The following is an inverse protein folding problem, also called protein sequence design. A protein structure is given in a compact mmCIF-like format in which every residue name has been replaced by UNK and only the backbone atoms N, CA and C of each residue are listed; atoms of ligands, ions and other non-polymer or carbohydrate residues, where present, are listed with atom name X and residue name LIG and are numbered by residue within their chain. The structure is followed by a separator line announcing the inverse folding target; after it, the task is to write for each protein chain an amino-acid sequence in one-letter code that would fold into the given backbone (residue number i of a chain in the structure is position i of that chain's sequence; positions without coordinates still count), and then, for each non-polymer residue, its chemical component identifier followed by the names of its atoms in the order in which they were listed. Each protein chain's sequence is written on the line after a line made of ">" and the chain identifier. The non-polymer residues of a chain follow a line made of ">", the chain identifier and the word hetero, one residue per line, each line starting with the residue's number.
data_IF_700009524189
#
_entry.id   IF_700009524189
#
_cell.length_a   1.000
_cell.length_b   1.000
_cell.length_c   1.000
_cell.angle_alpha   90.00
_cell.angle_beta   90.00
_cell.angle_gamma   90.00
#
_symmetry.space_group_name_H-M   'P 1'
#
loop_
_entity.id
_entity.type
_entity.pdbx_description
1 polymer ?
#
# COMPACT_ATOMS: atom_id res chain seq x y z
N UNK A 1 6.68 -0.28 13.65
CA UNK A 1 6.18 -1.45 14.70
C UNK A 1 5.74 -0.56 15.91
N UNK A 2 6.13 0.45 16.29
CA UNK A 2 5.89 1.26 17.46
C UNK A 2 4.49 1.61 17.35
N UNK A 3 3.69 2.12 15.81
CA UNK A 3 2.21 2.34 15.65
C UNK A 3 1.38 1.00 16.32
N UNK A 4 2.15 0.09 16.08
CA UNK A 4 1.41 -0.95 16.18
C UNK A 4 1.55 -1.55 17.78
N UNK A 5 2.13 -1.28 18.17
CA UNK A 5 1.85 -1.21 20.07
C UNK A 5 1.30 0.03 20.97
N UNK A 6 1.58 1.31 19.84
CA UNK A 6 0.88 2.32 21.07
C UNK A 6 -0.35 2.93 20.31
N UNK A 7 -0.92 2.87 19.30
CA UNK A 7 -2.20 2.88 18.29
C UNK A 7 -3.37 3.23 19.37
N UNK A 8 -4.05 4.17 19.64
CA UNK A 8 -5.38 3.69 20.61
C UNK A 8 -6.07 3.34 19.84
N UNK A 9 -6.47 3.77 18.57
CA UNK A 9 -7.38 3.64 17.77
C UNK A 9 -6.97 3.15 15.75
N UNK A 10 -7.32 2.56 14.87
CA UNK A 10 -6.68 2.18 14.13
C UNK A 10 -8.32 2.44 12.98
N UNK A 11 -8.07 2.79 11.85
CA UNK A 11 -8.93 2.98 10.83
C UNK A 11 -8.32 1.77 9.96
N UNK A 12 -8.76 0.64 9.19
CA UNK A 12 -9.01 -0.02 8.52
C UNK A 12 -9.91 0.27 7.09
N UNK A 13 -9.12 0.79 6.19
CA UNK A 13 -9.61 1.16 4.79
C UNK A 13 -9.33 0.55 3.64
N UNK A 14 -10.07 -0.69 2.93
CA UNK A 14 -10.31 -1.37 1.59
C UNK A 14 -9.18 -2.42 1.57
N UNK A 15 -8.83 -2.75 2.56
CA UNK A 15 -7.56 -4.28 2.82
C UNK A 15 -8.66 -5.09 3.29
N UNK A 16 -8.41 -6.37 2.96
CA UNK A 16 -8.83 -7.90 3.42
C UNK A 16 -7.93 -8.31 4.82
N UNK A 17 -6.99 -7.57 4.77
CA UNK A 17 -6.08 -8.09 6.71
C UNK A 17 -5.61 -9.67 6.09
N UNK A 18 -4.95 -9.59 4.88
CA UNK A 18 -4.37 -10.52 4.42
C UNK A 18 -3.44 -11.45 5.11
N UNK A 19 -3.14 -11.11 5.96
CA UNK A 19 -1.44 -11.65 6.82
C UNK A 19 -0.24 -10.59 6.54
N UNK A 20 -0.13 -9.45 5.98
CA UNK A 20 1.19 -8.73 5.75
C UNK A 20 1.27 -7.78 7.07
N UNK A 21 2.35 -7.98 7.25
CA UNK A 21 3.17 -6.88 8.40
C UNK A 21 2.21 -5.70 8.85
N UNK A 22 1.73 -4.97 7.88
CA UNK A 22 1.36 -3.87 8.20
C UNK A 22 -0.05 -4.25 9.19
N UNK A 23 -0.38 -5.63 8.94
CA UNK A 23 -1.56 -5.96 9.23
C UNK A 23 -1.76 -6.00 10.86
N UNK A 24 -0.41 -6.11 11.68
CA UNK A 24 -0.38 -6.09 13.18
C UNK A 24 -0.56 -4.81 13.85
N UNK A 25 -0.66 -3.87 12.88
CA UNK A 25 -1.12 -2.69 13.72
C UNK A 25 -2.67 -2.62 14.14
N UNK A 26 -3.23 -2.89 13.28
CA UNK A 26 -4.87 -3.08 13.50
C UNK A 26 -4.97 -4.61 14.31
N UNK A 27 -4.71 -5.19 14.12
CA UNK A 27 -4.45 -6.67 15.07
C UNK A 27 -4.26 -6.39 16.28
N UNK A 28 -3.09 -5.73 16.82
CA UNK A 28 -2.70 -5.53 17.94
C UNK A 28 -3.73 -4.50 18.83
N UNK A 29 -3.88 -3.65 18.02
CA UNK A 29 -5.24 -2.59 18.65
C UNK A 29 -6.33 -3.09 18.84
N UNK A 30 -7.03 -4.21 17.62
CA UNK A 30 -8.07 -4.69 18.66
C UNK A 30 -7.97 -5.41 19.27
N UNK A 31 -6.62 -6.44 19.52
CA UNK A 31 -6.79 -7.16 20.86
C UNK A 31 -6.56 -6.29 21.94
N UNK A 32 -6.24 -5.48 22.08
CA UNK A 32 -6.02 -4.39 23.16
C UNK A 32 -7.48 -3.82 23.13
N UNK A 33 -8.22 -3.47 22.12
CA UNK A 33 -9.90 -3.37 22.69
C UNK A 33 -10.69 -3.97 23.25
N UNK A 34 -10.30 -5.50 23.26
CA UNK A 34 -10.91 -6.30 24.25
C UNK A 34 -10.48 -6.27 25.32
N UNK A 35 -9.89 -5.93 26.04
CA UNK A 35 -9.18 -5.93 27.50
C UNK A 35 -9.20 -4.28 27.66
N UNK A 36 -9.94 -3.11 27.23
CA UNK A 36 -10.68 -2.15 27.56
C UNK A 36 -9.70 -1.44 27.49
N UNK A 37 -7.73 -1.64 26.76
CA UNK A 37 -6.77 -0.92 27.03
C UNK A 37 -6.66 -0.10 25.68
N UNK A 38 -7.20 -0.30 24.78
CA UNK A 38 -7.46 1.08 23.64
C UNK A 38 -8.88 1.18 22.64
N UNK A 39 -9.21 1.86 21.90
CA UNK A 39 -10.39 2.05 21.68
C UNK A 39 -10.67 1.15 20.31
N UNK A 40 -9.54 0.45 19.69
CA UNK A 40 -9.76 -0.59 19.05
C UNK A 40 -9.60 -0.74 17.62
N UNK A 41 -10.06 -1.28 16.70
CA UNK A 41 -10.23 -1.32 15.13
C UNK A 41 -11.75 -0.93 14.57
N UNK A 42 -11.98 0.35 13.75
CA UNK A 42 -12.65 0.12 12.50
C UNK A 42 -12.49 -0.11 11.60
N UNK A 43 -13.27 -1.04 10.98
CA UNK A 43 -13.06 -1.55 9.32
C UNK A 43 -14.18 -1.30 8.62
N UNK A 44 -13.64 -0.86 7.64
CA UNK A 44 -14.22 -0.51 6.69
C UNK A 44 -13.85 -0.73 4.95
N UNK A 45 -14.92 -1.85 4.82
CA UNK A 45 -14.11 -2.81 3.57
C UNK A 45 -15.65 -3.07 2.48
N UNK A 46 -15.98 -3.64 1.66
CA UNK A 46 -16.68 -4.06 0.92
C UNK A 46 -17.00 -5.68 1.35
N UNK A 47 -15.62 -6.61 1.13
CA UNK A 47 -15.54 -7.51 1.55
C UNK A 47 -15.48 -7.69 2.81
N UNK A 48 -16.20 -8.94 3.48
CA UNK A 48 -15.31 -9.42 4.58
C UNK A 48 -13.93 -9.69 5.07
N UNK A 49 -13.95 -9.53 6.16
CA UNK A 49 -11.97 -10.04 6.33
C UNK A 49 -12.04 -11.01 7.11
N UNK A 50 -10.98 -11.85 7.86
CA UNK A 50 -10.85 -12.79 8.66
C UNK A 50 -10.67 -12.03 10.47
N UNK A 51 -10.77 -10.70 9.98
CA UNK A 51 -10.67 -9.89 11.51
C UNK A 51 -12.00 -9.34 12.14
N UNK A 52 -13.22 -9.31 11.16
CA UNK A 52 -14.04 -8.42 11.03
C UNK A 52 -14.93 -8.50 12.56
N UNK A 53 -15.00 -9.88 13.19
CA UNK A 53 -15.25 -10.44 14.79
C UNK A 53 -14.21 -9.80 15.60
N UNK A 54 -13.02 -9.06 15.06
CA UNK A 54 -12.24 -8.36 16.67
C UNK A 54 -12.41 -7.13 16.28
N UNK A 55 -13.59 -6.25 15.34
CA UNK A 55 -13.17 -4.93 14.72
C UNK A 55 -14.28 -4.37 16.08
N UNK A 56 -14.02 -2.88 16.65
CA UNK A 56 -15.04 -2.32 17.52
C UNK A 56 -15.91 -2.05 16.99
N UNK A 57 -16.04 -1.74 15.61
CA UNK A 57 -17.03 -1.28 14.44
C UNK A 57 -16.86 -2.00 12.97
N UNK A 58 -17.37 -2.33 11.99
CA UNK A 58 -17.65 -2.82 10.79
C UNK A 58 -18.60 -2.26 10.27
N UNK A 59 -18.36 -1.18 9.02
CA UNK A 59 -18.98 -0.90 7.86
C UNK A 59 -18.73 -1.10 6.70
N UNK A 60 -19.71 -1.64 5.98
CA UNK A 60 -19.88 -2.51 4.64
C UNK A 60 -19.62 -1.31 3.61
N UNK A 61 -19.14 -0.76 2.66
CA UNK A 61 -19.53 0.16 2.00
C UNK A 61 -18.17 0.79 1.08
N UNK A 62 -18.21 1.76 0.18
CA UNK A 62 -17.50 2.12 -0.55
C UNK A 62 -16.52 3.13 0.36
N UNK A 63 -15.57 3.29 0.55
CA UNK A 63 -14.58 3.98 1.62
C UNK A 63 -15.23 5.41 1.11
N UNK A 64 -15.26 5.61 -0.47
CA UNK A 64 -15.64 7.70 -0.36
C UNK A 64 -16.95 7.76 0.13
N UNK A 65 -17.94 7.61 -0.19
CA UNK A 65 -19.22 7.86 0.48
C UNK A 65 -19.34 7.71 2.14
N UNK A 66 -18.45 6.64 2.54
CA UNK A 66 -18.50 6.89 3.95
C UNK A 66 -17.38 8.04 4.81
N UNK A 67 -16.43 8.09 3.94
CA UNK A 67 -15.82 9.58 4.32
C UNK A 67 -16.43 10.45 3.69
N UNK A 68 -17.10 10.70 2.73
CA UNK A 68 -18.36 12.25 2.74
C UNK A 68 -19.36 12.02 4.12
N UNK A 69 -19.95 11.25 4.20
CA UNK A 69 -20.65 11.58 5.19
C UNK A 69 -20.29 11.67 6.30
N UNK A 70 -18.83 11.22 7.21
CA UNK A 70 -18.15 11.42 7.65
C UNK A 70 -17.85 12.84 8.00
N UNK A 71 -17.31 13.29 6.94
CA UNK A 71 -16.95 15.33 7.02
C UNK A 71 -17.60 15.76 7.32
N UNK A 72 -18.98 15.28 6.04
CA UNK A 72 -20.57 16.06 6.61
C UNK A 72 -20.93 16.06 7.86
N UNK A 73 -20.78 15.19 8.81
CA UNK A 73 -20.80 14.96 10.55
C UNK A 73 -19.79 15.49 10.94
N UNK A 74 -18.47 16.21 10.87
CA UNK A 74 -17.37 16.33 11.53
C UNK A 74 -17.11 17.60 11.52
N UNK A 75 -18.42 18.49 10.89
CA UNK A 75 -18.40 20.14 11.14
C UNK A 75 -18.37 20.35 9.16
N UNK A 76 -19.09 19.63 8.78
CA UNK A 76 -19.10 19.79 6.99
C UNK A 76 -17.50 20.18 6.49
N UNK A 77 -16.13 19.62 6.84
CA UNK A 77 -15.19 19.61 6.10
C UNK A 77 -15.43 19.48 5.09
N UNK A 78 -14.37 20.48 4.03
CA UNK A 78 -14.77 20.43 2.71
C UNK A 78 -13.19 19.36 2.44
N UNK A 79 -13.58 18.84 1.55
CA UNK A 79 -12.77 17.92 0.81
C UNK A 79 -11.48 18.40 -0.08
N UNK A 80 -9.81 19.29 -0.09
CA UNK A 80 -9.57 19.96 -1.03
C UNK A 80 -9.86 19.40 -2.45
N UNK A 81 -9.77 20.24 -3.03
CA UNK A 81 -9.84 19.64 -4.42
C UNK A 81 -8.35 19.53 -5.22
N UNK A 82 -8.74 18.53 -5.35
CA UNK A 82 -6.84 17.04 -5.52
C UNK A 82 -6.47 17.82 -6.71
N UNK A 83 -5.75 18.53 -7.20
CA UNK A 83 -5.17 19.21 -8.85
C UNK A 83 -4.84 17.52 -9.05
N UNK A 84 -5.42 16.65 -10.47
CA UNK A 84 -4.17 15.66 -10.72
C UNK A 84 -2.77 15.47 -10.69
N UNK A 85 -1.98 14.73 -10.34
CA UNK A 85 -0.80 15.03 -10.98
C UNK A 85 -0.41 14.03 -11.74
N UNK A 86 0.11 14.95 -12.95
CA UNK A 86 0.42 14.92 -13.91
C UNK A 86 1.87 14.42 -13.77
N UNK A 87 1.78 13.22 -14.45
CA UNK A 87 3.35 12.59 -14.34
C UNK A 87 4.18 13.64 -15.53
N UNK A 88 5.44 13.80 -15.66
CA UNK A 88 5.79 14.54 -16.31
C UNK A 88 6.72 13.52 -17.62
N UNK A 89 6.06 12.95 -18.30
CA UNK A 89 6.94 12.55 -19.89
C UNK A 89 6.25 10.73 -19.79
N UNK A 90 5.52 10.87 -20.36
CA UNK A 90 5.30 9.72 -21.55
C UNK A 90 5.80 10.63 -22.83
N UNK A 91 6.91 10.35 -23.19
CA UNK A 91 7.84 11.16 -23.97
C UNK A 91 7.08 10.88 -24.86
N UNK A 92 6.66 11.91 -25.42
CA UNK A 92 6.33 12.10 -26.96
C UNK A 92 6.51 11.10 -27.87
N UNK A 93 5.29 10.36 -27.31
CA UNK A 93 5.03 8.88 -28.26
C UNK A 93 3.16 9.17 -28.43
N UNK A 94 3.15 9.35 -29.65
CA UNK A 94 1.71 9.59 -30.30
C UNK A 94 0.74 8.30 -29.97
N UNK A 95 1.40 7.02 -29.44
CA UNK A 95 0.78 5.88 -29.04
C UNK A 95 0.17 5.73 -27.48
N UNK A 96 -1.20 5.55 -27.27
CA UNK A 96 -1.91 5.99 -26.39
C UNK A 96 -1.66 4.61 -25.39
N UNK A 97 -0.50 3.88 -25.66
CA UNK A 97 -0.24 2.60 -24.63
C UNK A 97 1.30 2.66 -23.82
N UNK A 98 1.99 2.95 -24.18
CA UNK A 98 3.07 3.07 -23.51
C UNK A 98 3.33 3.57 -22.65
N UNK A 99 3.33 2.19 -21.47
CA UNK A 99 4.07 2.73 -20.14
C UNK A 99 5.13 2.90 -19.79
N UNK A 100 5.59 3.46 -20.49
CA UNK A 100 7.47 3.76 -20.54
C UNK A 100 7.62 5.06 -19.32
N UNK A 101 8.16 5.07 -18.25
CA UNK A 101 8.77 6.13 -17.91
C UNK A 101 10.25 6.32 -17.58
N UNK A 102 10.52 8.15 -17.44
CA UNK A 102 11.58 8.27 -17.11
C UNK A 102 11.80 8.68 -15.81
N UNK A 103 12.82 7.86 -14.73
CA UNK A 103 12.90 7.43 -13.25
C UNK A 103 14.27 7.89 -13.19
N UNK A 104 13.79 8.63 -11.57
CA UNK A 104 15.50 9.48 -11.34
C UNK A 104 16.05 8.16 -11.03
N UNK A 105 16.46 7.05 -11.01
CA UNK A 105 17.25 6.21 -10.91
C UNK A 105 18.50 5.28 -11.83
N UNK A 106 19.71 5.04 -11.39
CA UNK A 106 19.86 4.54 -12.21
C UNK A 106 19.83 2.93 -12.65
N UNK A 107 20.57 1.64 -13.55
CA UNK A 107 20.44 0.53 -13.69
C UNK A 107 20.54 -0.27 -12.63
N UNK A 108 20.91 0.22 -11.41
CA UNK A 108 21.22 -0.33 -10.04
C UNK A 108 20.32 0.08 -9.02
N UNK A 109 19.11 1.05 -9.44
CA UNK A 109 18.40 1.13 -8.73
C UNK A 109 18.33 2.39 -7.42
N UNK A 110 19.49 3.18 -7.87
CA UNK A 110 20.03 3.92 -6.37
C UNK A 110 19.84 5.48 -7.57
N UNK A 111 19.26 6.41 -6.79
CA UNK A 111 18.59 7.93 -7.10
C UNK A 111 20.14 8.15 -7.69
N UNK A 112 20.36 8.90 -8.70
CA UNK A 112 20.85 9.40 -9.74
C UNK A 112 20.59 10.95 -9.25
N UNK A 113 21.47 11.60 -9.37
CA UNK A 113 21.15 13.61 -8.74
C UNK A 113 21.41 13.97 -10.50
N UNK A 114 21.87 13.40 -11.62
CA UNK A 114 22.46 14.25 -12.56
C UNK A 114 22.32 13.43 -13.62
N UNK A 115 21.28 13.92 -14.43
CA UNK A 115 20.95 13.25 -15.81
C UNK A 115 20.83 11.62 -16.40
N UNK A 116 21.49 10.62 -15.27
CA UNK A 116 20.74 9.76 -15.55
C UNK A 116 19.59 8.62 -15.27
N UNK A 117 18.46 9.11 -15.77
CA UNK A 117 17.14 8.78 -15.53
C UNK A 117 17.11 7.17 -16.61
N UNK A 118 16.82 5.84 -15.84
CA UNK A 118 16.58 5.36 -16.35
C UNK A 118 14.96 5.10 -17.10
N UNK A 119 15.13 4.51 -18.53
CA UNK A 119 13.01 3.84 -18.51
C UNK A 119 12.87 3.10 -17.81
N UNK A 120 11.45 3.08 -17.42
CA UNK A 120 11.08 1.89 -16.99
C UNK A 120 10.19 1.85 -16.97
N UNK A 121 10.32 0.61 -18.02
CA UNK A 121 8.78 -0.44 -18.66
C UNK A 121 7.80 -1.41 -17.96
N UNK A 122 6.84 -0.52 -17.48
CA UNK A 122 6.09 -1.08 -17.38
C UNK A 122 4.73 -1.46 -18.32
N UNK A 123 4.86 -1.87 -19.63
CA UNK A 123 4.41 -3.13 -20.49
C UNK A 123 4.02 -4.14 -19.83
N UNK A 124 3.06 -4.75 -20.48
CA UNK A 124 2.48 -6.07 -19.96
C UNK A 124 3.59 -6.64 -20.97
N UNK A 125 4.39 -7.74 -20.32
CA UNK A 125 5.37 -8.85 -20.45
C UNK A 125 7.03 -8.14 -20.05
N UNK A 126 7.19 -6.92 -19.84
CA UNK A 126 8.57 -6.17 -19.60
C UNK A 126 8.94 -6.87 -18.85
N UNK A 127 10.52 -7.13 -18.79
CA UNK A 127 11.00 -7.39 -17.67
C UNK A 127 11.54 -6.80 -16.55
N UNK A 128 11.52 -6.30 -15.30
CA UNK A 128 11.71 -5.45 -14.19
C UNK A 128 12.72 -6.47 -13.38
N UNK A 129 13.80 -5.69 -13.02
CA UNK A 129 14.96 -6.57 -12.01
C UNK A 129 14.26 -5.16 -10.87
N UNK A 130 14.23 -6.15 -9.79
CA UNK A 130 14.21 -5.50 -7.97
C UNK A 130 15.55 -5.37 -7.44
N UNK A 131 15.86 -4.35 -7.28
CA UNK A 131 17.25 -3.92 -7.07
C UNK A 131 17.08 -3.41 -5.23
N UNK A 132 17.85 -3.77 -4.90
CA UNK A 132 18.08 -3.26 -2.76
C UNK A 132 16.73 -2.66 -2.57
N UNK A 133 16.29 -4.17 -2.41
CA UNK A 133 14.63 -4.03 -2.01
C UNK A 133 14.76 -4.35 -0.40
N UNK A 134 13.78 -3.25 0.28
CA UNK A 134 14.14 -4.14 2.04
C UNK A 134 12.91 -4.77 2.43
N UNK A 135 12.78 -5.98 1.26
CA UNK A 135 12.19 -7.32 1.86
C UNK A 135 12.14 -8.07 3.04
N UNK A 136 13.46 -7.84 3.51
CA UNK A 136 13.61 -8.36 4.50
C UNK A 136 13.30 -7.81 6.23
N UNK A 137 13.86 -6.23 6.16
CA UNK A 137 13.07 -5.36 7.11
C UNK A 137 11.76 -5.51 7.03
N UNK A 138 10.96 -5.01 6.33
CA UNK A 138 10.08 -5.37 5.72
C UNK A 138 8.63 -6.05 6.46
N UNK A 139 9.72 -7.61 7.14
CA UNK A 139 8.97 -8.78 7.46
C UNK A 139 7.56 -9.23 6.45
N UNK A 140 7.63 -9.10 5.82
CA UNK A 140 6.41 -9.17 4.74
C UNK A 140 6.39 -10.70 4.15
N UNK A 141 5.81 -12.06 4.70
CA UNK A 141 5.48 -13.31 4.03
C UNK A 141 5.26 -13.15 2.83
N UNK A 142 5.30 -12.49 1.72
CA UNK A 142 5.27 -11.97 0.27
C UNK A 142 6.19 -12.25 -0.56
N UNK A 143 7.44 -12.43 0.20
CA UNK A 143 8.60 -12.57 0.13
C UNK A 143 9.15 -14.21 0.00
N UNK A 144 8.47 -15.09 0.18
CA UNK A 144 8.94 -16.53 -0.07
C UNK A 144 8.31 -16.54 -1.52
N UNK A 145 7.05 -16.40 -2.16
CA UNK A 145 6.78 -16.68 -3.36
C UNK A 145 7.24 -15.38 -4.21
N UNK A 146 8.30 -14.65 -4.14
CA UNK A 146 9.29 -14.22 -5.09
C UNK A 146 10.75 -14.57 -4.56
N UNK A 147 10.74 -15.27 -3.65
CA UNK A 147 12.38 -15.83 -3.47
C UNK A 147 11.76 -17.45 -3.27
N UNK A 148 11.90 -18.68 -4.36
CA UNK A 148 11.77 -19.66 -3.73
C UNK A 148 13.26 -19.75 -3.37
N UNK A 149 12.65 -20.99 -1.64
CA UNK A 149 14.05 -21.59 -1.81
C UNK A 149 14.27 -22.53 -2.81
N UNK A 150 15.59 -21.98 -3.18
CA UNK A 150 16.54 -22.81 -4.20
C UNK A 150 15.72 -23.20 -5.39
N UNK A 151 14.82 -22.23 -6.23
CA UNK A 151 15.05 -22.15 -7.22
C UNK A 151 14.52 -20.40 -7.73
N UNK A 152 15.48 -20.02 -9.20
CA UNK A 152 16.07 -18.91 -9.58
C UNK A 152 14.21 -17.73 -9.49
N UNK A 153 14.34 -16.72 -9.20
CA UNK A 153 13.21 -15.53 -9.11
C UNK A 153 12.55 -15.52 -10.20
N UNK A 154 10.98 -15.39 -9.82
CA UNK A 154 10.34 -15.70 -11.36
C UNK A 154 10.41 -14.11 -11.66
N UNK A 155 11.44 -13.94 -12.59
CA UNK A 155 11.39 -12.63 -12.77
C UNK A 155 13.13 -12.69 -12.38
N UNK A 156 14.19 -12.97 -13.29
CA UNK A 156 15.67 -13.00 -13.14
C UNK A 156 16.20 -11.45 -12.42
N UNK A 157 16.69 -11.80 -10.88
CA UNK A 157 17.30 -11.22 -9.77
C UNK A 157 19.19 -11.30 -10.47
N UNK A 158 19.45 -10.59 -11.42
CA UNK A 158 20.66 -10.38 -11.58
C UNK A 158 21.60 -9.47 -10.51
#
# INVERSE_FOLDING_TARGET
>A
EEAANTADLVLVLGTSLSGLNADQVAIKTAMRSLRKRSLGMVLINLQQTPHDGKASLRVFGATDDIFQSLFSLMGNLSMPPMEPKVFPFAAESSEMHQRIFLVPYDVQGRISDKKKLMRLDLNIGAKVQIVNHNIAGAGQPSHQSMIKHNADPIGEVI
#
